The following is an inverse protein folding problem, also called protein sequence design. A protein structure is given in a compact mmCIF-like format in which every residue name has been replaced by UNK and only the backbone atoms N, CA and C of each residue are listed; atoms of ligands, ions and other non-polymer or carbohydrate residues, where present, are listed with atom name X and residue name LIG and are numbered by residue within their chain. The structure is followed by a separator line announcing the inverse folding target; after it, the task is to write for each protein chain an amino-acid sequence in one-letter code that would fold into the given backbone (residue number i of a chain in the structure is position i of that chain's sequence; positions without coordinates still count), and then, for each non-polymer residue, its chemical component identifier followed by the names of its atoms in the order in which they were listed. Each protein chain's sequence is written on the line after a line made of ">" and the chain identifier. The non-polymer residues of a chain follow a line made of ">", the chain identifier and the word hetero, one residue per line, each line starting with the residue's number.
data_IF_501110753106
#
_entry.id   IF_501110753106
#
_cell.length_a   1.000
_cell.length_b   1.000
_cell.length_c   1.000
_cell.angle_alpha   90.00
_cell.angle_beta   90.00
_cell.angle_gamma   90.00
#
_symmetry.space_group_name_H-M   'P 1'
#
loop_
_entity.id
_entity.type
_entity.pdbx_description
1 polymer ?
#
# COMPACT_ATOMS: atom_id res chain seq x y z
N UNK A 1 -0.75 2.99 -1.62
CA UNK A 1 -1.55 2.92 -0.07
C UNK A 1 -0.56 2.37 0.55
N UNK A 2 -0.93 2.45 2.06
CA UNK A 2 0.00 1.94 3.19
C UNK A 2 -0.01 0.45 2.93
N UNK A 3 0.86 -0.26 3.44
CA UNK A 3 0.82 -1.60 3.66
C UNK A 3 1.04 -2.39 5.30
N UNK A 4 0.44 -3.53 5.32
CA UNK A 4 -0.13 -4.53 6.77
C UNK A 4 1.05 -5.28 6.39
N UNK A 5 2.14 -5.98 6.84
CA UNK A 5 2.93 -7.20 7.22
C UNK A 5 2.24 -7.92 8.65
N UNK A 6 1.68 -8.97 8.49
CA UNK A 6 1.61 -10.13 9.29
C UNK A 6 2.39 -11.13 9.62
N UNK A 7 3.38 -11.47 10.34
CA UNK A 7 4.13 -12.32 10.55
C UNK A 7 3.87 -13.26 11.61
N UNK A 8 3.05 -13.76 11.41
CA UNK A 8 2.55 -14.89 12.41
C UNK A 8 3.77 -15.78 13.41
N UNK A 9 4.03 -16.10 14.65
CA UNK A 9 4.72 -16.89 15.34
C UNK A 9 4.69 -18.32 14.40
N UNK A 10 6.46 -18.73 14.84
CA UNK A 10 6.79 -20.12 14.15
C UNK A 10 7.17 -19.64 12.69
N UNK A 11 6.81 -18.42 12.06
CA UNK A 11 7.89 -18.04 10.53
C UNK A 11 8.58 -16.90 11.07
N UNK A 12 9.81 -16.94 10.15
CA UNK A 12 10.81 -15.98 10.05
C UNK A 12 10.30 -14.65 9.32
N UNK A 13 10.97 -13.46 9.31
CA UNK A 13 10.59 -12.53 8.89
C UNK A 13 11.10 -12.19 7.79
N UNK A 14 11.10 -12.22 6.66
CA UNK A 14 11.65 -11.82 5.27
C UNK A 14 11.74 -10.88 5.39
N UNK A 15 13.17 -10.40 5.48
CA UNK A 15 14.13 -8.89 5.16
C UNK A 15 13.70 -8.30 3.55
N UNK A 16 13.72 -9.10 2.80
CA UNK A 16 13.31 -8.31 1.39
C UNK A 16 12.00 -7.63 0.68
N UNK A 17 11.22 -8.94 1.75
CA UNK A 17 9.65 -8.00 1.46
C UNK A 17 9.19 -7.34 2.15
N UNK A 18 9.72 -7.00 3.80
CA UNK A 18 9.69 -6.01 4.83
C UNK A 18 10.34 -4.73 4.28
N UNK A 19 11.15 -4.48 3.48
CA UNK A 19 12.19 -3.74 3.06
C UNK A 19 11.62 -3.02 1.90
N UNK A 20 10.71 -3.97 0.87
CA UNK A 20 10.42 -3.72 -0.50
C UNK A 20 8.97 -2.64 0.12
N UNK A 21 8.58 -3.11 0.98
CA UNK A 21 7.70 -2.59 1.58
C UNK A 21 7.45 -1.54 2.14
N UNK A 22 8.64 -0.91 2.93
CA UNK A 22 9.17 0.12 3.51
C UNK A 22 9.28 0.89 2.21
N UNK A 23 10.18 0.24 0.90
CA UNK A 23 10.46 0.98 -0.12
C UNK A 23 9.44 1.80 -0.61
N UNK A 24 8.17 0.77 -0.99
CA UNK A 24 7.30 1.68 -1.38
C UNK A 24 6.31 2.32 -0.38
N UNK A 25 6.78 2.46 0.72
CA UNK A 25 5.68 3.40 1.58
C UNK A 25 6.45 3.88 2.65
N UNK A 26 7.50 4.85 2.28
CA UNK A 26 8.74 5.55 3.05
C UNK A 26 8.33 6.59 3.92
N UNK A 27 6.76 7.08 4.14
CA UNK A 27 6.54 8.11 5.06
C UNK A 27 6.09 7.77 6.29
N UNK A 28 6.55 6.59 7.18
CA UNK A 28 7.04 6.28 7.96
C UNK A 28 6.59 4.68 8.39
N UNK A 29 7.38 3.86 9.40
CA UNK A 29 6.89 2.89 9.34
C UNK A 29 6.95 2.40 11.39
N UNK A 30 6.14 1.41 11.46
CA UNK A 30 5.45 1.13 12.98
C UNK A 30 5.53 -0.69 13.38
N UNK A 31 5.69 -0.88 14.23
CA UNK A 31 5.17 -2.53 14.72
C UNK A 31 4.57 -2.32 15.79
N UNK A 32 4.19 -3.53 15.77
CA UNK A 32 3.17 -4.07 17.39
C UNK A 32 2.85 -6.01 17.41
N UNK A 33 3.27 -5.89 18.74
CA UNK A 33 3.26 -7.23 18.82
C UNK A 33 2.81 -7.54 20.74
N UNK A 34 1.84 -8.79 21.07
CA UNK A 34 1.67 -8.96 22.15
C UNK A 34 2.49 -9.56 22.94
N UNK A 35 3.24 -8.77 24.51
CA UNK A 35 3.98 -9.43 24.91
C UNK A 35 2.95 -9.73 26.68
N UNK A 36 3.18 -11.11 26.73
CA UNK A 36 2.61 -12.32 27.56
C UNK A 36 2.92 -11.99 28.59
N UNK A 37 4.23 -11.69 28.73
CA UNK A 37 4.65 -11.40 30.26
C UNK A 37 3.95 -10.24 31.22
N UNK A 38 4.11 -9.01 30.21
CA UNK A 38 3.19 -7.71 30.76
C UNK A 38 1.56 -8.08 30.17
N UNK A 39 0.93 -9.01 29.50
CA UNK A 39 -0.11 -9.14 29.15
C UNK A 39 -0.88 -7.45 28.44
N UNK A 40 0.07 -7.12 27.81
CA UNK A 40 0.12 -5.85 27.00
C UNK A 40 0.81 -5.79 25.48
N UNK A 41 0.37 -5.35 24.95
CA UNK A 41 0.83 -4.74 23.27
C UNK A 41 1.86 -3.84 23.30
N UNK A 42 2.82 -3.71 23.21
CA UNK A 42 4.01 -3.06 22.81
C UNK A 42 3.69 -2.52 21.39
N UNK A 43 3.64 -1.22 21.43
CA UNK A 43 3.94 -0.47 20.00
C UNK A 43 5.13 0.69 19.85
N UNK A 44 5.88 0.33 18.89
CA UNK A 44 7.29 1.33 18.49
C UNK A 44 6.69 1.86 16.92
N UNK A 45 6.73 2.87 16.79
CA UNK A 45 6.75 4.13 15.73
C UNK A 45 7.10 4.50 15.32
N UNK A 46 7.42 5.27 13.99
CA UNK A 46 7.94 6.47 13.52
C UNK A 46 9.40 6.78 13.09
N UNK A 47 9.62 5.19 12.25
CA UNK A 47 10.92 5.00 11.54
C UNK A 47 10.67 5.20 10.27
N UNK A 48 11.57 6.35 9.85
CA UNK A 48 11.48 7.04 8.58
C UNK A 48 12.92 6.20 7.65
N UNK A 49 13.52 5.36 8.38
CA UNK A 49 14.39 4.93 7.65
C UNK A 49 14.89 3.32 7.33
N UNK A 50 14.61 2.70 6.94
CA UNK A 50 14.65 0.96 7.06
C UNK A 50 15.48 0.22 8.11
N UNK A 51 16.60 0.94 7.42
CA UNK A 51 17.47 0.49 9.00
C UNK A 51 16.73 0.70 9.89
N UNK A 52 16.65 1.70 11.18
CA UNK A 52 15.95 1.98 12.43
C UNK A 52 15.37 0.94 12.86
N UNK A 53 14.24 0.59 11.52
CA UNK A 53 13.15 0.08 11.80
C UNK A 53 13.55 -1.50 11.88
N UNK A 54 14.57 -2.09 10.85
CA UNK A 54 14.90 -3.39 10.87
C UNK A 54 15.93 -3.62 11.89
N UNK A 55 16.65 -2.30 12.76
CA UNK A 55 17.57 -2.36 13.84
C UNK A 55 16.52 -3.27 15.14
N UNK A 56 15.30 -2.74 15.23
CA UNK A 56 13.98 -2.94 16.26
C UNK A 56 13.79 -4.17 16.02
N UNK A 57 12.47 -3.93 14.06
CA UNK A 57 12.02 -5.74 14.06
C UNK A 57 12.70 -6.77 14.25
N UNK A 58 14.02 -6.57 13.74
CA UNK A 58 15.31 -8.05 14.02
C UNK A 58 15.34 -8.65 15.55
N UNK A 59 14.82 -7.68 16.45
CA UNK A 59 14.94 -8.15 17.81
C UNK A 59 13.85 -9.18 18.44
N UNK A 60 12.80 -8.83 17.76
CA UNK A 60 11.83 -10.17 17.76
C UNK A 60 11.24 -11.60 17.66
N UNK A 61 11.28 -12.01 18.52
CA UNK A 61 11.82 -13.72 18.35
C UNK A 61 10.32 -13.99 17.52
N UNK A 62 10.80 -14.58 16.91
CA UNK A 62 9.84 -15.76 16.73
C UNK A 62 8.38 -16.69 16.57
N UNK A 63 8.76 -16.71 18.09
CA UNK A 63 7.39 -17.27 19.03
C UNK A 63 6.39 -16.20 19.31
N UNK A 64 6.21 -15.14 18.68
CA UNK A 64 5.56 -14.43 18.76
C UNK A 64 4.84 -13.65 17.62
N UNK A 65 3.25 -13.33 17.31
CA UNK A 65 3.00 -12.77 16.43
C UNK A 65 3.21 -11.28 16.35
N UNK A 66 3.99 -10.68 15.14
CA UNK A 66 4.27 -9.60 15.07
C UNK A 66 3.67 -8.54 13.60
N UNK A 67 3.38 -7.42 13.85
CA UNK A 67 2.51 -6.67 12.94
C UNK A 67 3.18 -5.42 12.38
N UNK A 68 3.50 -5.39 11.35
CA UNK A 68 3.93 -4.46 10.67
C UNK A 68 3.84 -3.18 9.82
N UNK A 69 3.76 -2.21 10.22
CA UNK A 69 2.68 -0.75 9.10
C UNK A 69 3.82 0.27 8.46
N UNK A 70 3.52 -0.11 7.00
CA UNK A 70 4.27 1.26 6.56
C UNK A 70 3.57 1.99 5.83
N UNK A 71 3.90 3.39 6.11
CA UNK A 71 2.76 4.13 5.59
C UNK A 71 3.21 5.10 4.44
N UNK A 72 2.02 5.48 3.56
CA UNK A 72 1.73 6.20 2.23
C UNK A 72 1.29 7.69 3.33
N UNK A 73 1.49 8.48 3.56
CA UNK A 73 0.45 9.65 4.20
C UNK A 73 -0.74 9.97 3.43
N UNK A 74 -1.99 9.77 3.27
CA UNK A 74 -2.94 10.49 2.65
C UNK A 74 -3.81 11.30 3.43
N UNK A 75 -3.65 11.29 5.24
CA UNK A 75 -4.42 12.27 5.94
C UNK A 75 -3.28 12.16 7.17
N UNK A 76 -3.88 13.36 7.88
CA UNK A 76 -2.63 13.88 8.84
C UNK A 76 -1.01 13.62 8.33
N UNK A 77 -0.18 14.51 8.93
CA UNK A 77 1.11 14.85 8.99
C UNK A 77 1.94 13.79 8.93
N UNK A 78 3.09 14.19 7.88
CA UNK A 78 4.35 12.46 7.86
C UNK A 78 4.94 13.16 9.62
N UNK A 79 4.81 12.36 10.56
CA UNK A 79 5.51 12.77 11.75
C UNK A 79 5.41 11.39 12.80
N UNK A 80 6.07 10.86 13.83
CA UNK A 80 6.03 10.09 14.48
C UNK A 80 4.78 9.80 14.94
N UNK A 81 4.18 10.80 15.22
CA UNK A 81 2.65 10.38 16.31
C UNK A 81 1.42 10.06 15.13
N UNK A 82 1.66 10.83 13.79
CA UNK A 82 0.54 9.39 13.14
C UNK A 82 1.30 8.54 12.27
N UNK A 83 2.17 7.81 12.79
CA UNK A 83 2.92 6.32 12.25
C UNK A 83 1.96 5.37 12.87
N UNK A 84 1.31 4.63 12.14
CA UNK A 84 0.70 3.32 12.75
C UNK A 84 1.63 2.52 13.62
N UNK A 85 1.59 1.71 14.34
CA UNK A 85 0.14 1.07 14.72
C UNK A 85 -0.31 2.56 16.01
N UNK A 86 -1.77 2.14 16.10
CA UNK A 86 -1.96 2.84 17.42
C UNK A 86 -2.73 2.23 18.56
N UNK A 87 -2.52 3.14 19.57
CA UNK A 87 -3.40 2.77 21.34
C UNK A 87 -5.28 2.82 20.48
N UNK A 88 -5.32 1.42 20.80
CA UNK A 88 -6.99 1.69 20.94
C UNK A 88 -7.86 2.55 22.09
N UNK A 89 -7.93 3.80 22.32
CA UNK A 89 -8.30 4.28 23.38
C UNK A 89 -9.09 5.80 22.42
N UNK A 90 -9.52 6.48 23.26
CA UNK A 90 -10.18 7.75 23.50
C UNK A 90 -9.19 9.48 23.30
N UNK A 91 -7.64 9.15 23.69
CA UNK A 91 -6.82 10.25 23.91
C UNK A 91 -5.63 10.13 22.78
N UNK A 92 -6.07 11.36 21.35
CA UNK A 92 -5.37 11.52 20.74
C UNK A 92 -3.72 11.31 21.17
N UNK A 93 -3.51 12.00 22.14
CA UNK A 93 -1.97 11.99 22.82
C UNK A 93 -1.41 11.13 22.97
N UNK A 94 -1.90 9.75 23.57
CA UNK A 94 -1.60 8.45 23.61
C UNK A 94 -1.49 7.72 22.34
N UNK A 95 -2.28 7.69 21.66
CA UNK A 95 -2.47 7.10 19.90
C UNK A 95 -1.15 7.37 19.51
N UNK A 96 -0.36 9.11 19.78
CA UNK A 96 0.30 9.30 18.94
C UNK A 96 2.15 9.21 19.77
N UNK A 97 2.20 8.55 21.11
CA UNK A 97 3.15 8.11 21.39
C UNK A 97 4.14 7.03 20.78
N UNK A 98 5.32 7.60 20.28
CA UNK A 98 6.27 6.88 19.24
C UNK A 98 6.52 5.17 19.77
N UNK A 99 6.34 5.08 21.39
CA UNK A 99 6.59 4.09 22.28
C UNK A 99 5.44 4.21 23.03
N UNK A 100 4.74 2.65 23.01
CA UNK A 100 3.22 2.55 24.02
C UNK A 100 2.95 1.42 24.30
N UNK A 101 2.64 0.90 25.58
CA UNK A 101 1.80 -0.15 25.53
C UNK A 101 0.37 -0.08 26.01
N UNK A 102 -0.12 -0.99 25.53
CA UNK A 102 -1.68 -0.81 25.08
C UNK A 102 -2.33 -2.12 25.79
N UNK A 103 -3.80 -2.14 25.60
CA UNK A 103 -4.17 -3.39 25.81
C UNK A 103 -4.46 -4.05 24.64
N UNK A 104 -4.87 -2.77 23.56
CA UNK A 104 -5.33 -3.11 22.24
C UNK A 104 -4.57 -2.12 20.95
N UNK A 105 -3.52 -2.99 20.54
CA UNK A 105 -3.19 -2.13 19.48
C UNK A 105 -3.72 -2.08 17.60
N UNK A 106 -3.57 -1.12 16.65
CA UNK A 106 -4.72 -1.31 15.82
C UNK A 106 -3.52 -0.38 14.45
N UNK A 107 -3.83 -1.16 13.24
CA UNK A 107 -3.37 -0.59 12.04
C UNK A 107 -4.63 -1.08 11.53
N UNK A 108 -4.11 0.12 10.29
CA UNK A 108 -5.35 0.21 9.43
C UNK A 108 -4.30 0.49 7.73
N UNK A 109 -4.83 0.06 6.75
CA UNK A 109 -4.69 0.28 5.47
C UNK A 109 -6.10 0.68 4.32
N UNK A 110 -6.20 1.95 4.14
CA UNK A 110 -7.07 2.32 3.33
C UNK A 110 -7.36 3.56 3.37
N UNK A 111 -8.34 4.87 3.06
CA UNK A 111 -8.93 5.58 3.17
C UNK A 111 -10.15 5.40 3.93
N UNK A 112 -10.29 6.38 5.07
CA UNK A 112 -11.61 6.92 5.61
C UNK A 112 -12.07 7.99 5.64
N UNK A 113 -13.07 8.05 4.46
CA UNK A 113 -13.20 9.82 4.21
C UNK A 113 -14.12 10.74 5.31
N UNK A 114 -15.03 9.52 6.06
CA UNK A 114 -16.29 10.00 6.95
C UNK A 114 -15.36 10.52 8.36
N UNK A 115 -14.03 9.75 8.10
CA UNK A 115 -13.47 10.29 9.22
C UNK A 115 -12.20 11.33 9.64
N UNK A 116 -12.09 11.94 7.75
CA UNK A 116 -10.67 12.53 7.99
C UNK A 116 -11.23 13.72 8.44
N UNK A 117 -9.69 14.11 9.45
CA UNK A 117 -9.91 15.57 9.81
C UNK A 117 -9.92 16.57 9.13
N UNK A 118 -10.71 17.82 9.77
CA UNK A 118 -10.36 18.89 9.43
C UNK A 118 -9.12 19.17 9.46
N UNK A 119 -8.55 20.12 8.26
CA UNK A 119 -6.90 20.33 8.03
C UNK A 119 -6.58 19.65 7.20
N UNK A 120 -6.74 18.69 6.83
CA UNK A 120 -6.73 17.09 5.87
C UNK A 120 -4.62 17.48 6.55
N UNK A 121 -3.74 16.98 5.33
CA UNK A 121 -2.42 16.85 5.93
C UNK A 121 -1.87 17.89 6.74
N UNK A 122 -2.35 18.83 6.97
CA UNK A 122 -1.78 19.52 8.30
C UNK A 122 -2.61 18.97 9.42
N UNK A 123 -3.23 17.85 10.02
CA UNK A 123 -4.37 17.72 10.80
C UNK A 123 -3.33 17.02 11.80
N UNK A 124 -3.25 17.03 13.19
CA UNK A 124 -2.57 16.69 14.03
C UNK A 124 -3.10 15.03 14.33
N UNK A 125 -4.02 14.89 13.86
CA UNK A 125 -4.27 13.33 13.85
C UNK A 125 -4.94 12.76 12.52
N UNK A 126 -5.03 11.44 12.51
CA UNK A 126 -5.19 10.85 11.50
C UNK A 126 -6.81 10.67 11.13
N UNK A 127 -7.38 10.11 9.81
CA UNK A 127 -8.83 9.40 9.56
C UNK A 127 -8.85 8.40 11.11
N UNK A 128 -7.96 7.60 10.74
CA UNK A 128 -7.56 6.28 11.73
C UNK A 128 -7.58 6.55 12.86
N UNK A 129 -6.93 7.62 13.62
CA UNK A 129 -6.69 8.02 14.96
C UNK A 129 -8.35 8.17 15.34
N UNK A 130 -8.89 8.88 14.28
CA UNK A 130 -10.47 9.80 14.72
C UNK A 130 -11.26 8.38 14.54
N UNK A 131 -11.14 7.26 13.68
CA UNK A 131 -12.43 6.69 13.90
C UNK A 131 -11.79 5.42 14.83
N UNK A 132 -10.85 5.41 15.08
CA UNK A 132 -10.48 4.45 17.03
C UNK A 132 -10.84 4.95 17.87
N UNK A 133 -11.10 6.31 17.65
CA UNK A 133 -11.73 7.10 19.19
C UNK A 133 -13.46 6.78 19.06
N UNK A 134 -13.98 7.42 17.64
CA UNK A 134 -15.06 7.28 17.82
C UNK A 134 -16.00 6.17 17.51
N UNK A 135 -15.00 4.54 17.31
CA UNK A 135 -15.95 3.51 16.98
C UNK A 135 -15.19 2.74 17.70
N UNK A 136 -13.92 2.52 17.58
CA UNK A 136 -13.37 1.04 17.58
C UNK A 136 -13.38 1.37 19.83
N UNK A 137 -12.78 2.27 20.12
CA UNK A 137 -12.34 2.12 21.50
C UNK A 137 -14.09 2.09 22.40
N UNK A 138 -15.18 2.82 21.73
CA UNK A 138 -16.39 2.20 22.32
C UNK A 138 -17.08 0.96 22.11
N UNK A 139 -16.36 -0.07 21.32
CA UNK A 139 -16.55 -1.26 21.27
C UNK A 139 -15.99 -2.30 22.13
N UNK A 140 -14.50 -1.69 22.98
CA UNK A 140 -14.08 -2.57 23.56
C UNK A 140 -13.61 -3.90 22.97
N UNK A 141 -13.95 -4.86 24.44
CA UNK A 141 -13.82 -6.35 23.85
C UNK A 141 -14.51 -7.02 23.04
N UNK A 142 -15.89 -6.29 22.62
CA UNK A 142 -16.50 -6.99 21.17
C UNK A 142 -15.49 -6.55 20.16
N UNK A 143 -14.36 -6.13 19.83
CA UNK A 143 -13.56 -5.93 18.52
C UNK A 143 -13.60 -7.79 18.01
N UNK A 144 -13.16 -8.41 19.38
CA UNK A 144 -13.07 -9.59 19.01
C UNK A 144 -14.42 -10.87 18.71
N UNK A 145 -15.15 -10.39 18.84
CA UNK A 145 -16.30 -11.15 18.62
C UNK A 145 -16.53 -11.05 16.30
N UNK A 146 -16.49 -12.30 16.08
CA UNK A 146 -16.13 -12.45 14.42
C UNK A 146 -17.46 -11.73 13.87
N UNK A 147 -18.37 -11.91 14.67
CA UNK A 147 -19.50 -11.09 14.14
C UNK A 147 -19.28 -9.56 13.82
N UNK A 148 -19.30 -9.09 14.81
CA UNK A 148 -18.78 -7.68 14.63
C UNK A 148 -17.82 -7.19 13.53
N UNK A 149 -16.65 -8.20 13.66
CA UNK A 149 -15.28 -8.42 12.64
C UNK A 149 -16.45 -8.72 10.92
N UNK A 150 -17.02 -9.40 10.58
CA UNK A 150 -17.65 -9.77 9.78
C UNK A 150 -18.45 -8.30 9.42
N UNK A 151 -19.30 -7.32 9.97
CA UNK A 151 -20.00 -6.31 9.92
C UNK A 151 -19.52 -5.46 9.70
N UNK A 152 -18.03 -5.35 10.14
CA UNK A 152 -16.71 -4.48 9.93
C UNK A 152 -16.36 -4.19 8.41
N UNK A 153 -16.01 -5.56 8.51
CA UNK A 153 -15.28 -5.85 6.40
C UNK A 153 -16.32 -5.25 6.15
N UNK A 154 -17.92 -6.03 5.76
CA UNK A 154 -18.83 -5.74 5.34
C UNK A 154 -19.05 -4.14 5.23
N UNK A 155 -18.90 -3.04 6.15
CA UNK A 155 -19.25 -2.04 6.27
C UNK A 155 -18.49 -1.08 5.72
N UNK A 156 -17.34 -1.29 5.93
CA UNK A 156 -16.01 -0.55 5.24
C UNK A 156 -15.25 -1.03 4.00
N UNK A 157 -15.40 -1.58 3.12
CA UNK A 157 -15.40 -1.85 2.01
C UNK A 157 -13.51 -2.40 1.59
N UNK A 158 -12.82 -2.03 0.89
CA UNK A 158 -11.45 -2.15 0.80
C UNK A 158 -10.49 -1.86 1.85
N UNK A 159 -11.48 -1.63 2.90
CA UNK A 159 -10.20 -0.94 3.85
C UNK A 159 -9.76 -2.47 4.79
N UNK A 160 -8.35 -2.55 4.87
CA UNK A 160 -7.88 -3.69 5.97
C UNK A 160 -7.51 -3.31 7.31
N UNK A 161 -7.57 -3.94 8.13
CA UNK A 161 -7.35 -3.65 9.70
C UNK A 161 -6.82 -4.93 10.35
N UNK A 162 -5.75 -4.82 11.82
CA UNK A 162 -5.28 -5.71 11.71
C UNK A 162 -4.93 -4.63 13.74
N UNK A 163 -5.90 -5.86 14.46
CA UNK A 163 -5.91 -5.50 15.70
C UNK A 163 -5.32 -6.63 16.49
N UNK A 164 -4.08 -6.28 17.57
CA UNK A 164 -3.80 -7.15 18.22
C UNK A 164 -3.80 -6.90 19.90
N UNK A 165 -4.16 -8.14 20.69
CA UNK A 165 -4.36 -7.59 22.16
C UNK A 165 -4.49 -8.91 22.55
N UNK A 166 -4.71 -8.90 24.27
CA UNK A 166 -5.21 -10.12 25.00
C UNK A 166 -4.05 -11.68 24.29
N UNK A 167 -3.65 -11.58 23.93
CA UNK A 167 -3.16 -12.54 22.82
C UNK A 167 -3.72 -12.96 21.72
N UNK A 168 -3.94 -12.31 21.04
CA UNK A 168 -4.93 -12.54 19.82
C UNK A 168 -5.05 -11.57 19.07
N UNK A 169 -4.74 -12.11 17.49
CA UNK A 169 -4.66 -11.39 16.24
C UNK A 169 -5.85 -10.84 15.24
N UNK A 170 -6.28 -10.32 15.40
CA UNK A 170 -7.59 -10.24 14.55
C UNK A 170 -7.08 -9.49 13.28
N UNK A 171 -7.31 -10.27 12.39
CA UNK A 171 -7.04 -9.75 10.62
C UNK A 171 -8.13 -9.73 9.93
N UNK A 172 -8.43 -8.02 9.45
CA UNK A 172 -10.26 -8.06 9.42
C UNK A 172 -9.92 -7.70 7.31
N UNK A 173 -10.47 -7.71 6.56
CA UNK A 173 -10.39 -7.77 5.05
C UNK A 173 -9.30 -8.39 4.06
N UNK A 174 -9.04 -8.12 3.06
CA UNK A 174 -8.52 -9.20 2.16
C UNK A 174 -7.00 -8.94 2.52
N UNK A 175 -6.23 -10.09 2.36
CA UNK A 175 -4.93 -10.09 2.81
C UNK A 175 -4.17 -10.92 1.40
N UNK A 176 -3.05 -11.05 1.44
CA UNK A 176 -2.12 -12.01 0.85
C UNK A 176 -1.39 -12.51 1.19
N UNK A 177 -0.83 -14.03 1.39
CA UNK A 177 -0.27 -14.44 1.78
C UNK A 177 0.79 -14.45 0.79
N UNK A 178 2.40 -14.69 1.32
CA UNK A 178 3.69 -14.74 0.76
C UNK A 178 4.03 -16.14 0.77
N UNK A 179 4.05 -16.65 -0.65
CA UNK A 179 4.38 -18.29 -0.51
C UNK A 179 5.91 -18.06 -0.50
N UNK A 180 6.73 -17.03 -0.10
CA UNK A 180 7.87 -16.98 0.46
C UNK A 180 8.37 -17.37 1.99
N UNK A 181 7.26 -16.18 2.53
CA UNK A 181 7.51 -15.82 3.96
C UNK A 181 6.41 -16.52 4.48
N UNK A 182 5.14 -16.89 3.94
CA UNK A 182 3.89 -16.86 5.04
C UNK A 182 3.34 -16.30 5.51
N UNK A 183 4.10 -14.56 5.78
CA UNK A 183 3.13 -13.76 6.33
C UNK A 183 2.42 -13.34 5.46
N UNK A 184 1.59 -12.79 6.13
CA UNK A 184 -0.09 -11.82 5.55
C UNK A 184 0.39 -10.38 4.91
N UNK A 185 -0.33 -9.72 3.47
CA UNK A 185 0.12 -8.51 3.56
C UNK A 185 -0.90 -8.35 3.11
N UNK A 186 -1.25 -6.90 3.50
CA UNK A 186 -2.56 -5.81 2.91
C UNK A 186 -2.76 -5.17 1.63
N UNK A 187 -1.28 -5.98 0.87
CA UNK A 187 -1.85 -5.13 -0.96
C UNK A 187 0.37 -6.07 -0.95
N UNK A 188 0.43 -6.29 -2.53
CA UNK A 188 1.34 -7.18 -2.97
C UNK A 188 2.76 -5.52 -3.29
N UNK A 189 2.88 -5.06 -2.22
CA UNK A 189 4.44 -3.81 -2.46
C UNK A 189 5.29 -4.69 -1.59
N UNK A 190 5.24 -5.79 -1.12
CA UNK A 190 5.80 -6.86 -0.63
C UNK A 190 7.09 -7.64 -1.29
N UNK A 191 5.92 -8.08 -2.77
CA UNK A 191 7.23 -8.74 -4.04
C UNK A 191 7.74 -7.92 -4.61
N UNK A 192 8.42 -6.83 -4.27
CA UNK A 192 9.24 -6.12 -4.83
C UNK A 192 9.65 -6.20 -6.31
N UNK A 193 9.96 -5.14 -6.94
CA UNK A 193 9.97 -5.14 -8.38
C UNK A 193 11.67 -6.15 -8.40
N UNK A 194 11.48 -7.24 -9.12
CA UNK A 194 12.61 -7.75 -9.36
C UNK A 194 13.19 -7.29 -10.44
N UNK A 195 14.19 -6.69 -11.03
CA UNK A 195 14.64 -6.22 -12.03
C UNK A 195 15.74 -6.98 -12.14
N UNK A 196 15.46 -8.01 -13.34
CA UNK A 196 16.35 -8.59 -13.57
C UNK A 196 17.57 -7.39 -14.21
N UNK A 197 18.36 -7.30 -13.88
CA UNK A 197 19.87 -5.92 -14.07
C UNK A 197 19.95 -7.01 -15.10
N UNK A 198 19.78 -6.39 -16.71
CA UNK A 198 20.55 -6.69 -17.67
C UNK A 198 21.66 -5.93 -17.35
N UNK A 199 22.77 -5.69 -17.37
CA UNK A 199 23.81 -4.84 -17.42
C UNK A 199 23.80 -3.65 -18.52
N UNK A 200 22.83 -2.91 -17.98
CA UNK A 200 23.00 -1.77 -19.03
C UNK A 200 22.95 -0.29 -17.78
N UNK A 201 24.10 0.45 -18.03
CA UNK A 201 24.92 1.64 -17.03
C UNK A 201 23.61 2.44 -17.08
N UNK A 202 22.81 2.88 -15.92
CA UNK A 202 22.17 4.31 -16.22
C UNK A 202 22.54 4.85 -16.68
N UNK A 203 22.29 6.25 -17.44
CA UNK A 203 22.44 7.43 -18.05
C UNK A 203 22.10 8.19 -16.82
N UNK A 204 21.56 8.06 -16.00
CA UNK A 204 21.38 8.73 -14.54
C UNK A 204 21.95 8.92 -13.19
N UNK A 205 22.28 10.07 -12.74
CA UNK A 205 23.69 9.34 -11.11
C UNK A 205 21.92 9.79 -10.55
N UNK A 206 22.19 8.58 -9.23
CA UNK A 206 20.98 8.09 -8.58
C UNK A 206 20.76 9.49 -7.12
N UNK A 207 22.08 10.44 -7.17
CA UNK A 207 22.13 11.46 -6.45
C UNK A 207 20.68 12.52 -6.68
N UNK A 208 20.37 12.36 -7.36
CA UNK A 208 19.35 13.31 -7.77
C UNK A 208 18.00 13.50 -7.10
N UNK A 209 17.62 11.99 -7.18
CA UNK A 209 16.49 12.05 -6.28
C UNK A 209 15.83 11.75 -5.35
N UNK A 210 16.33 12.41 -4.21
CA UNK A 210 16.53 11.93 -3.07
C UNK A 210 15.58 13.29 -2.16
N UNK A 211 15.68 14.61 -3.04
CA UNK A 211 15.48 16.09 -2.67
C UNK A 211 14.84 16.82 -2.93
N UNK A 212 13.62 15.95 -3.69
CA UNK A 212 12.43 16.41 -4.55
C UNK A 212 11.30 15.80 -4.14
N UNK A 213 9.99 16.44 -3.47
CA UNK A 213 8.69 15.82 -3.17
C UNK A 213 8.45 14.73 -2.75
N UNK A 214 7.45 14.49 -1.62
CA UNK A 214 6.50 13.26 -1.64
C UNK A 214 5.85 12.97 -2.73
N UNK A 215 5.95 11.58 -3.45
CA UNK A 215 4.94 11.39 -4.22
C UNK A 215 3.98 10.63 -3.37
N UNK A 216 2.81 11.47 -3.79
CA UNK A 216 1.96 9.96 -3.45
C UNK A 216 1.66 8.81 -4.30
N UNK A 217 1.80 7.83 -3.95
CA UNK A 217 1.24 7.22 -5.19
C UNK A 217 1.52 5.93 -4.91
N UNK A 218 1.36 4.92 -5.40
CA UNK A 218 1.69 3.58 -6.31
C UNK A 218 3.10 3.67 -6.85
N UNK A 219 3.76 3.03 -7.22
CA UNK A 219 5.25 3.52 -7.40
C UNK A 219 5.42 2.42 -9.17
N UNK A 220 5.19 3.21 -10.19
CA UNK A 220 5.25 3.44 -11.29
C UNK A 220 6.76 3.17 -11.60
N UNK A 221 7.52 2.47 -11.63
CA UNK A 221 8.76 1.82 -12.08
C UNK A 221 9.16 2.08 -13.48
N UNK A 222 9.80 3.62 -13.82
CA UNK A 222 10.16 3.75 -15.04
C UNK A 222 10.85 2.66 -15.54
N UNK A 223 10.98 2.15 -16.59
CA UNK A 223 11.39 0.88 -17.49
C UNK A 223 11.80 1.42 -18.59
N UNK A 224 13.31 1.09 -18.60
CA UNK A 224 13.46 1.32 -20.73
C UNK A 224 12.89 0.56 -21.15
N UNK A 225 12.41 1.44 -21.91
CA UNK A 225 11.77 0.57 -23.78
C UNK A 225 12.44 -0.72 -23.81
N UNK A 226 11.96 -1.52 -24.03
CA UNK A 226 12.35 -2.72 -24.86
C UNK A 226 11.81 -3.05 -25.97
N UNK A 227 12.64 -2.74 -27.03
CA UNK A 227 12.20 -2.87 -28.18
C UNK A 227 11.71 -4.15 -27.73
N UNK A 228 10.09 -4.24 -29.07
CA UNK A 228 9.61 -5.16 -29.80
C UNK A 228 9.19 -6.06 -28.94
N UNK A 229 8.53 -6.51 -27.67
CA UNK A 229 7.38 -7.62 -27.80
C UNK A 229 6.39 -7.70 -28.89
N UNK A 230 6.70 -8.49 -29.97
CA UNK A 230 5.24 -8.66 -30.92
C UNK A 230 4.18 -9.09 -30.22
N UNK A 231 3.63 -8.32 -29.28
CA UNK A 231 2.20 -9.29 -28.42
C UNK A 231 1.29 -9.41 -29.60
N UNK A 232 0.66 -10.03 -30.64
CA UNK A 232 0.00 -10.39 -31.75
C UNK A 232 -1.43 -10.11 -30.90
N UNK A 233 -2.24 -9.05 -30.40
CA UNK A 233 -3.97 -9.25 -29.61
C UNK A 233 -4.62 -9.39 -30.84
N UNK A 234 -5.01 -10.56 -30.70
CA UNK A 234 -6.52 -10.62 -32.00
C UNK A 234 -7.27 -9.74 -31.60
N UNK A 235 -8.27 -9.07 -32.87
CA UNK A 235 -8.90 -8.17 -32.69
C UNK A 235 -10.00 -9.06 -31.63
N UNK A 236 -10.69 -8.51 -30.64
CA UNK A 236 -11.79 -8.13 -29.98
C UNK A 236 -11.96 -8.88 -28.52
N UNK A 237 -10.88 -9.26 -28.53
CA UNK A 237 -10.65 -10.33 -26.68
C UNK A 237 -10.32 -9.74 -25.52
N UNK A 238 -11.07 -9.29 -24.82
CA UNK A 238 -10.52 -9.30 -23.56
C UNK A 238 -10.19 -10.18 -22.73
N UNK A 239 -9.30 -11.10 -23.40
CA UNK A 239 -8.70 -12.31 -22.22
C UNK A 239 -7.36 -11.41 -21.84
N UNK A 240 -7.42 -11.48 -20.43
CA UNK A 240 -5.97 -11.46 -19.81
C UNK A 240 -4.85 -12.44 -20.46
N UNK A 241 -4.00 -11.26 -21.20
CA UNK A 241 -3.02 -11.40 -21.42
C UNK A 241 -1.92 -12.42 -20.76
N UNK A 242 -1.31 -13.49 -20.85
CA UNK A 242 0.00 -13.93 -20.06
C UNK A 242 1.11 -13.97 -20.34
N UNK A 243 2.24 -13.56 -19.40
CA UNK A 243 3.42 -13.30 -20.08
C UNK A 243 4.50 -14.67 -19.90
N UNK A 244 5.57 -14.68 -20.44
CA UNK A 244 6.61 -15.82 -20.44
C UNK A 244 6.93 -16.58 -19.30
N UNK A 245 5.99 -15.63 -17.71
CA UNK A 245 6.54 -16.23 -16.53
C UNK A 245 4.90 -16.68 -15.67
N UNK A 246 3.73 -16.52 -16.51
CA UNK A 246 2.73 -16.95 -16.20
C UNK A 246 2.01 -15.70 -15.57
N UNK A 247 2.16 -14.39 -15.85
CA UNK A 247 1.84 -13.67 -15.14
C UNK A 247 0.69 -13.26 -16.14
N UNK A 248 -0.91 -12.47 -15.61
CA UNK A 248 -1.88 -11.95 -16.22
C UNK A 248 -1.88 -10.72 -16.12
N UNK A 249 -1.72 -10.01 -17.15
CA UNK A 249 -1.99 -8.95 -17.48
C UNK A 249 -3.20 -8.11 -18.54
N UNK A 250 -4.03 -6.78 -18.08
CA UNK A 250 -4.69 -6.51 -19.03
C UNK A 250 -4.22 -5.16 -19.85
N UNK A 251 -3.91 -4.57 -20.97
CA UNK A 251 -3.77 -3.42 -21.52
C UNK A 251 -4.38 -2.69 -22.06
N UNK A 252 -4.31 -1.03 -21.21
CA UNK A 252 -5.02 0.21 -21.55
C UNK A 252 -3.93 1.01 -22.13
N UNK A 253 -4.68 1.35 -23.81
CA UNK A 253 -3.74 2.15 -24.65
C UNK A 253 -4.62 3.59 -24.27
N UNK A 254 -3.73 4.30 -23.70
CA UNK A 254 -4.00 5.85 -23.70
C UNK A 254 -3.41 6.43 -24.30
N UNK A 255 -4.10 7.45 -25.47
CA UNK A 255 -4.19 8.74 -26.41
C UNK A 255 -3.54 9.41 -26.06
N UNK A 256 -2.35 9.89 -25.71
CA UNK A 256 -1.73 10.81 -25.41
C UNK A 256 -1.02 12.00 -25.92
N UNK A 257 -1.01 11.46 -27.78
CA UNK A 257 -0.41 12.73 -28.17
C UNK A 257 1.03 12.30 -28.40
N UNK A 258 1.81 13.42 -29.00
CA UNK A 258 3.27 13.43 -28.64
C UNK A 258 4.00 14.51 -27.88
N UNK A 259 4.29 13.21 -26.55
CA UNK A 259 4.60 13.48 -25.19
C UNK A 259 6.43 14.01 -25.02
N UNK A 260 6.60 15.01 -24.66
CA UNK A 260 8.07 15.06 -24.35
C UNK A 260 8.33 14.10 -23.45
N UNK A 261 9.21 14.32 -22.16
CA UNK A 261 10.00 13.25 -21.18
C UNK A 261 8.91 13.86 -19.93
N UNK A 262 8.94 15.14 -19.84
CA UNK A 262 8.50 15.69 -18.53
C UNK A 262 6.72 15.55 -18.66
N UNK A 263 6.07 15.54 -19.58
CA UNK A 263 5.02 15.43 -19.93
C UNK A 263 4.41 13.77 -19.41
N UNK A 264 5.56 13.01 -19.86
CA UNK A 264 5.35 11.49 -20.11
C UNK A 264 5.43 11.48 -18.44
N UNK A 265 6.17 12.38 -17.70
CA UNK A 265 6.17 11.64 -16.53
C UNK A 265 4.93 12.24 -15.48
N UNK A 266 4.52 13.35 -15.85
CA UNK A 266 3.46 13.80 -15.25
C UNK A 266 2.44 13.12 -15.82
N UNK A 267 1.99 12.57 -16.91
CA UNK A 267 1.28 12.05 -17.37
C UNK A 267 0.96 10.62 -16.56
N UNK A 268 2.28 9.71 -16.40
CA UNK A 268 2.42 8.67 -15.66
C UNK A 268 2.13 8.34 -14.12
N UNK A 269 2.37 9.97 -13.60
CA UNK A 269 2.04 9.91 -11.93
C UNK A 269 0.54 9.92 -11.78
N UNK A 270 0.05 10.98 -12.64
CA UNK A 270 -1.64 10.94 -12.93
C UNK A 270 -2.56 9.59 -13.30
N UNK A 271 -1.86 8.72 -14.11
CA UNK A 271 -2.38 7.67 -14.33
C UNK A 271 -2.24 6.67 -12.83
N UNK A 272 -0.95 6.53 -12.60
CA UNK A 272 -0.88 5.57 -11.20
C UNK A 272 -1.96 5.80 -10.05
N UNK A 273 -1.67 7.20 -9.89
CA UNK A 273 -2.72 7.81 -8.75
C UNK A 273 -4.40 7.60 -9.08
N UNK A 274 -4.51 7.31 -10.35
CA UNK A 274 -6.17 6.95 -10.89
C UNK A 274 -6.61 5.69 -10.80
N UNK A 275 -5.29 4.88 -11.21
CA UNK A 275 -5.66 3.60 -11.07
C UNK A 275 -5.88 2.73 -9.65
N UNK A 276 -4.64 3.35 -8.90
CA UNK A 276 -5.06 2.97 -7.67
C UNK A 276 -5.46 3.75 -6.68
N UNK A 277 -6.36 4.52 -7.15
CA UNK A 277 -7.48 4.57 -6.18
C UNK A 277 -8.78 3.84 -6.52
N UNK A 278 -8.76 2.68 -7.91
CA UNK A 278 -9.56 1.40 -8.17
C UNK A 278 -8.52 -0.11 -7.86
N UNK A 279 -7.80 0.08 -7.03
CA UNK A 279 -6.66 -0.95 -6.24
C UNK A 279 -6.30 -1.49 -7.64
N UNK A 280 -5.64 -0.84 -8.62
CA UNK A 280 -5.43 -1.23 -9.93
C UNK A 280 -3.58 -1.12 -9.89
N UNK A 281 -2.90 -1.94 -10.25
CA UNK A 281 -1.23 -1.96 -9.99
C UNK A 281 -0.91 -1.69 -11.55
N UNK A 282 -0.26 -0.77 -12.05
CA UNK A 282 0.59 -0.68 -13.21
C UNK A 282 1.61 -1.85 -13.41
N UNK A 283 1.70 -2.69 -14.35
CA UNK A 283 3.24 -3.91 -14.30
C UNK A 283 3.70 -3.65 -15.07
N UNK A 284 3.45 -3.19 -16.14
CA UNK A 284 4.55 -2.52 -17.22
C UNK A 284 3.92 -1.02 -18.17
N UNK A 285 5.17 -0.87 -18.98
CA UNK A 285 4.43 0.73 -19.56
C UNK A 285 5.24 0.46 -20.82
N UNK A 286 4.36 0.45 -21.92
CA UNK A 286 4.43 0.79 -23.30
C UNK A 286 4.47 2.14 -23.89
N UNK A 287 5.55 2.81 -24.71
CA UNK A 287 5.40 4.19 -25.01
C UNK A 287 5.38 3.96 -26.27
N UNK A 288 4.40 4.61 -26.85
CA UNK A 288 4.57 4.51 -28.51
C UNK A 288 4.50 6.29 -28.95
N UNK A 289 4.37 6.60 -30.11
CA UNK A 289 4.50 7.75 -30.34
C UNK A 289 3.65 8.88 -30.26
N UNK A 290 2.36 8.21 -30.21
CA UNK A 290 0.85 9.01 -29.51
C UNK A 290 0.03 8.78 -29.02
N UNK A 291 0.86 7.52 -28.25
CA UNK A 291 -0.13 6.67 -27.38
C UNK A 291 1.11 5.93 -25.93
N UNK A 292 0.19 6.02 -25.14
CA UNK A 292 0.73 4.99 -23.70
C UNK A 292 0.08 3.55 -23.37
N UNK A 293 0.82 2.38 -23.16
CA UNK A 293 -0.10 1.19 -23.31
C UNK A 293 0.17 1.34 -21.64
N UNK A 294 -0.40 1.05 -20.61
CA UNK A 294 -0.34 0.31 -19.36
C UNK A 294 -1.07 -0.62 -19.59
N UNK A 295 -0.10 -1.77 -18.76
CA UNK A 295 -0.22 -3.10 -18.66
C UNK A 295 -0.68 -3.18 -17.04
N UNK A 296 -1.71 -3.59 -16.61
CA UNK A 296 -2.39 -3.93 -15.31
C UNK A 296 -2.50 -4.79 -14.99
N UNK A 297 -2.37 -5.15 -13.16
CA UNK A 297 -2.73 -6.56 -12.61
C UNK A 297 -4.12 -7.11 -13.10
N UNK A 298 -5.01 -6.26 -12.94
CA UNK A 298 -6.67 -6.02 -12.99
C UNK A 298 -7.17 -5.07 -13.46
N UNK A 299 -8.64 -5.36 -13.95
CA UNK A 299 -9.39 -4.14 -14.13
C UNK A 299 -10.63 -4.49 -13.44
N UNK A 300 -11.02 -3.33 -12.79
CA UNK A 300 -12.17 -3.91 -11.78
C UNK A 300 -13.72 -3.68 -13.18
N UNK A 301 -14.50 -4.39 -12.96
CA UNK A 301 -15.89 -4.47 -13.54
C UNK A 301 -16.24 -3.74 -14.00
N UNK A 302 -15.94 -2.43 -12.78
CA UNK A 302 -16.68 -1.15 -13.20
C UNK A 302 -15.65 -0.27 -14.05
N UNK A 303 -14.65 -0.35 -14.09
CA UNK A 303 -13.48 0.46 -14.59
C UNK A 303 -13.60 -0.05 -16.23
N UNK A 304 -14.37 -0.54 -17.05
CA UNK A 304 -14.16 -0.78 -18.61
C UNK A 304 -15.43 0.29 -18.70
N UNK A 305 -16.68 0.42 -17.72
CA UNK A 305 -18.10 1.14 -17.92
C UNK A 305 -17.90 2.62 -17.37
N UNK A 306 -17.02 2.89 -16.69
CA UNK A 306 -16.23 4.33 -16.05
C UNK A 306 -15.09 5.00 -17.12
N UNK A 307 -14.65 3.90 -17.88
CA UNK A 307 -13.58 4.41 -18.57
C UNK A 307 -13.50 4.58 -19.97
N UNK A 308 -14.54 3.37 -20.40
CA UNK A 308 -14.90 3.29 -21.93
C UNK A 308 -16.45 4.54 -22.08
N UNK A 309 -15.53 6.02 -22.92
CA UNK A 309 -16.24 6.86 -23.22
C UNK A 309 -16.40 7.78 -22.25
N UNK A 310 -15.09 8.23 -21.37
CA UNK A 310 -14.84 9.36 -20.87
C UNK A 310 -13.48 9.70 -20.84
N UNK A 311 -13.29 10.91 -20.94
CA UNK A 311 -11.88 11.59 -20.97
C UNK A 311 -11.08 11.48 -19.55
N UNK A 312 -10.35 10.85 -19.37
CA UNK A 312 -9.38 10.33 -18.50
C UNK A 312 -8.53 11.47 -17.91
N UNK A 313 -7.97 11.35 -16.82
CA UNK A 313 -6.95 12.22 -15.93
C UNK A 313 -7.91 13.84 -16.34
N UNK A 314 -8.76 14.37 -15.56
CA UNK A 314 -9.79 15.48 -15.76
C UNK A 314 -10.02 16.03 -17.31
N UNK A 315 -9.98 14.70 -18.10
CA UNK A 315 -10.33 15.27 -19.53
C UNK A 315 -9.50 15.78 -20.56
N UNK A 316 -8.18 15.19 -19.97
CA UNK A 316 -7.08 15.63 -21.01
C UNK A 316 -6.68 14.28 -21.54
N UNK A 317 -6.88 13.42 -21.82
CA UNK A 317 -6.86 12.01 -22.49
C UNK A 317 -7.97 11.36 -22.94
N UNK A 318 -7.80 10.72 -24.46
CA UNK A 318 -8.73 9.53 -25.12
C UNK A 318 -7.75 8.07 -24.47
N UNK A 319 -8.70 7.02 -24.13
CA UNK A 319 -8.30 5.74 -23.99
C UNK A 319 -9.07 4.65 -24.54
N UNK A 320 -8.37 3.25 -24.56
CA UNK A 320 -8.94 2.24 -24.90
C UNK A 320 -8.61 1.54 -24.12
N UNK A 321 -9.10 0.55 -23.50
CA UNK A 321 -8.72 -0.54 -23.15
C UNK A 321 -8.80 -2.18 -24.02
N UNK A 322 -7.75 -2.31 -24.32
CA UNK A 322 -7.92 -3.32 -25.04
C UNK A 322 -7.89 -5.01 -25.12
#
# INVERSE_FOLDING_TARGET
>A
MCVIAVVKRGFEMNKEELENCFRGNPDGAGMMYYDEKKSLVHIKKGFFTFEDFWAEASKLPDSIDRVFHFRIATSGAISPETCHPFSVCNDYKEMGLPNNWTKIGMVHNGIMSDYTPKGGMKAKHSDTMQFIKEVVNPLGDSVWNTAVQELWETAMGTNKYVLVGDGQVAVIGNFVQSEVSGALYSNTSYIGYRYKTATIKPWYDDSYYWNSTPSYGCQTTKKEVKKEMNINFGKNDTTMSTDEYGMNYLPIEVWTGKMDDGKLDEFLDEAEYELCSYDVSILDIQIKEFSVVLYVDTVPDDLPSTIVNKKWLHGNYEYTVK
#
